data_IF_226802907262
#
_entry.id   IF_226802907262
#
_cell.length_a   1.000
_cell.length_b   1.000
_cell.length_c   1.000
_cell.angle_alpha   90.00
_cell.angle_beta   90.00
_cell.angle_gamma   90.00
#
_symmetry.space_group_name_H-M   'P 1'
#
loop_
_entity.id
_entity.type
_entity.pdbx_description
1 polymer ?
#
# COMPACT_ATOMS: atom_id res chain seq x y z
N UNK A 1 9.88 20.28 4.11
CA UNK A 1 10.28 18.65 4.56
C UNK A 1 9.66 17.83 5.25
N UNK A 2 9.61 16.74 5.28
CA UNK A 2 8.41 15.84 5.86
C UNK A 2 9.08 14.80 6.95
N UNK A 3 8.32 15.00 8.34
CA UNK A 3 8.72 14.84 10.04
C UNK A 3 8.82 12.96 9.79
N UNK A 4 8.25 12.78 8.69
CA UNK A 4 8.24 10.89 8.76
C UNK A 4 8.69 10.25 7.79
N UNK A 5 8.48 8.96 7.76
CA UNK A 5 9.17 8.52 6.65
C UNK A 5 8.20 7.45 6.48
N UNK A 6 7.41 7.18 4.89
CA UNK A 6 6.69 6.61 4.63
C UNK A 6 7.34 5.43 3.39
N UNK A 7 7.20 4.09 3.72
CA UNK A 7 7.53 3.15 2.83
C UNK A 7 6.23 2.24 2.87
N UNK A 8 6.47 2.03 1.05
CA UNK A 8 5.52 0.92 0.78
C UNK A 8 5.84 -0.38 0.89
N UNK A 9 4.69 -1.34 1.53
CA UNK A 9 4.79 -2.49 1.97
C UNK A 9 4.32 -3.38 1.50
N UNK A 10 3.79 -4.76 2.09
CA UNK A 10 2.85 -5.58 1.40
C UNK A 10 3.07 -6.41 2.22
N UNK A 11 1.38 -7.13 2.32
CA UNK A 11 1.11 -8.15 3.42
C UNK A 11 0.21 -9.11 1.94
N UNK A 12 0.47 -10.37 2.35
CA UNK A 12 -0.10 -11.93 1.77
C UNK A 12 -1.02 -11.75 2.55
N UNK A 13 -2.25 -12.13 1.75
CA UNK A 13 -3.70 -12.74 2.56
C UNK A 13 -3.78 -14.02 2.17
N UNK A 14 -5.01 -14.70 2.96
CA UNK A 14 -5.21 -15.80 2.47
C UNK A 14 -5.55 -16.41 0.88
N UNK A 15 -6.32 -15.18 0.40
CA UNK A 15 -7.14 -15.52 -0.84
C UNK A 15 -6.18 -15.32 -2.17
N UNK A 16 -5.13 -15.69 -1.78
CA UNK A 16 -3.86 -15.83 -2.54
C UNK A 16 -3.85 -14.23 -3.61
N UNK A 17 -3.89 -13.14 -2.46
CA UNK A 17 -3.90 -11.58 -2.66
C UNK A 17 -3.07 -10.97 -2.11
N UNK A 18 -2.02 -9.81 -2.56
CA UNK A 18 -1.58 -9.34 -1.69
C UNK A 18 -1.58 -7.78 -1.43
N UNK A 19 -2.32 -7.55 -0.10
CA UNK A 19 -2.39 -5.85 0.12
C UNK A 19 -1.51 -4.91 -0.08
N UNK A 20 -1.68 -3.96 -0.50
CA UNK A 20 -0.23 -2.63 -0.61
C UNK A 20 -0.87 -1.69 0.69
N UNK A 21 0.12 -1.65 1.33
CA UNK A 21 -0.16 -0.41 2.26
C UNK A 21 1.53 0.56 2.34
N UNK A 22 0.90 1.77 3.14
CA UNK A 22 1.63 2.73 3.67
C UNK A 22 2.74 2.36 5.27
N UNK A 23 4.12 1.76 5.13
CA UNK A 23 4.30 1.56 6.71
C UNK A 23 5.09 3.59 7.13
N UNK A 24 4.61 4.25 8.24
CA UNK A 24 4.46 5.34 8.06
C UNK A 24 5.32 5.54 9.82
N UNK A 25 6.65 5.91 9.58
CA UNK A 25 7.03 5.44 11.05
C UNK A 25 7.90 7.52 10.88
N UNK A 26 7.63 8.44 12.31
CA UNK A 26 6.94 7.66 13.30
C UNK A 26 5.48 7.82 13.33
N UNK A 27 4.96 7.08 13.81
CA UNK A 27 3.18 7.07 13.72
C UNK A 27 2.52 8.62 13.40
N UNK A 28 1.74 9.14 12.62
CA UNK A 28 0.80 9.93 12.83
C UNK A 28 -0.47 9.94 13.50
N UNK A 29 -0.68 10.70 13.97
CA UNK A 29 -2.10 11.11 14.72
C UNK A 29 -3.40 10.98 13.62
N UNK A 30 -4.36 10.60 13.34
CA UNK A 30 -5.66 10.19 12.34
C UNK A 30 -6.25 11.02 13.18
N UNK A 31 -7.01 12.35 13.04
CA UNK A 31 -8.34 13.12 13.25
C UNK A 31 -9.63 12.59 13.67
N UNK A 32 -9.71 11.44 12.68
CA UNK A 32 -10.79 10.76 12.14
C UNK A 32 -11.07 9.90 13.16
N UNK A 33 -9.81 9.01 13.36
CA UNK A 33 -9.60 7.44 14.03
C UNK A 33 -9.37 8.29 16.14
N UNK A 34 -9.27 9.11 16.18
CA UNK A 34 -8.57 9.56 17.64
C UNK A 34 -7.47 8.66 18.16
N UNK A 35 -6.86 8.12 17.20
CA UNK A 35 -5.51 7.49 17.34
C UNK A 35 -4.39 7.73 16.20
N UNK A 36 -2.87 6.96 16.84
CA UNK A 36 -1.79 7.23 15.59
C UNK A 36 -2.00 6.17 14.78
N UNK A 37 -1.66 6.40 13.30
CA UNK A 37 -1.34 5.47 12.57
C UNK A 37 -0.23 5.01 12.30
N UNK A 38 0.26 3.83 11.79
CA UNK A 38 1.64 3.57 11.53
C UNK A 38 1.03 2.67 9.97
N UNK A 39 0.10 2.71 9.87
CA UNK A 39 -0.30 1.78 8.21
C UNK A 39 -1.53 2.49 8.10
N UNK A 40 -0.98 2.79 6.44
CA UNK A 40 -2.06 3.09 5.84
C UNK A 40 -2.76 1.94 5.00
N UNK A 41 -3.58 1.22 4.53
CA UNK A 41 -3.68 0.55 3.64
C UNK A 41 -4.38 1.37 2.30
N UNK A 42 -4.22 1.05 1.04
CA UNK A 42 -4.81 1.90 -0.02
C UNK A 42 -5.57 1.26 -0.52
N UNK A 43 -6.00 0.34 -0.31
CA UNK A 43 -7.37 -0.56 -1.19
C UNK A 43 -6.78 -1.12 -2.33
N UNK A 44 -5.69 -1.36 -2.44
CA UNK A 44 -5.11 -1.79 -3.99
C UNK A 44 -4.62 -3.09 -3.17
N UNK A 45 -4.63 -4.24 -4.80
CA UNK A 45 -4.23 -5.58 -4.37
C UNK A 45 -3.15 -6.12 -5.21
N UNK A 46 -2.35 -6.85 -5.12
CA UNK A 46 -1.51 -7.91 -6.19
C UNK A 46 -1.79 -9.15 -6.18
N UNK A 47 -1.97 -9.77 -7.63
CA UNK A 47 -2.15 -11.40 -7.79
C UNK A 47 -1.10 -11.94 -6.96
N UNK A 48 -1.01 -12.39 -6.28
CA UNK A 48 0.16 -12.74 -5.48
C UNK A 48 1.11 -14.06 -6.88
N UNK A 49 0.34 -15.00 -7.93
CA UNK A 49 0.54 -15.30 -8.61
C UNK A 49 -0.13 -15.14 -9.97
N UNK A 50 0.40 -14.12 -11.15
CA UNK A 50 -0.39 -14.18 -12.09
C UNK A 50 -0.27 -14.89 -12.71
N UNK A 51 -1.41 -15.83 -13.42
CA UNK A 51 -1.46 -16.33 -13.97
C UNK A 51 -2.04 -16.38 -15.90
N UNK A 52 -2.07 -15.03 -15.68
CA UNK A 52 -2.20 -14.67 -17.29
C UNK A 52 -2.00 -13.38 -17.59
N UNK A 53 -2.12 -12.55 -18.72
CA UNK A 53 -1.50 -11.43 -19.24
C UNK A 53 -2.66 -10.26 -18.21
N UNK A 54 -3.82 -10.23 -18.22
CA UNK A 54 -4.27 -9.53 -17.74
C UNK A 54 -4.38 -9.16 -16.22
N UNK A 55 -4.20 -10.27 -15.24
CA UNK A 55 -3.75 -10.22 -14.28
C UNK A 55 -2.15 -9.28 -13.83
N UNK A 56 -1.01 -10.01 -14.88
CA UNK A 56 -0.11 -9.35 -15.04
C UNK A 56 -0.14 -7.68 -15.01
N UNK A 57 -1.21 -7.30 -15.90
CA UNK A 57 -1.06 -5.95 -16.23
C UNK A 57 -1.26 -5.21 -15.05
N UNK A 58 -2.70 -6.12 -14.61
CA UNK A 58 -3.12 -5.30 -13.27
C UNK A 58 -1.75 -4.84 -12.11
N UNK A 59 -1.21 -6.12 -11.87
CA UNK A 59 -0.28 -5.96 -10.97
C UNK A 59 0.87 -4.75 -11.42
N UNK A 60 0.78 -4.44 -12.61
CA UNK A 60 2.25 -3.44 -13.63
C UNK A 60 1.10 -2.14 -12.91
N UNK A 61 0.20 -2.01 -13.56
CA UNK A 61 -0.69 -0.71 -12.89
C UNK A 61 -0.81 0.01 -11.38
N UNK A 62 -1.43 -1.75 -10.73
CA UNK A 62 -1.18 -1.21 -9.34
C UNK A 62 -0.11 -0.89 -8.61
N UNK A 63 1.02 -1.48 -8.90
CA UNK A 63 1.88 -0.78 -8.22
C UNK A 63 2.40 0.54 -9.00
N UNK A 64 2.29 1.16 -10.19
CA UNK A 64 2.47 2.54 -10.14
C UNK A 64 2.08 3.10 -9.57
N UNK A 65 0.40 2.95 -9.00
CA UNK A 65 -0.50 3.89 -8.43
C UNK A 65 0.10 4.02 -7.51
N UNK A 66 0.66 2.78 -6.99
CA UNK A 66 0.82 2.79 -5.44
C UNK A 66 1.81 3.66 -5.17
N UNK A 67 2.98 3.40 -6.08
CA UNK A 67 4.58 4.32 -5.88
C UNK A 67 3.80 5.80 -6.17
N UNK A 68 2.64 5.49 -6.70
CA UNK A 68 2.73 7.62 -7.23
C UNK A 68 1.88 7.96 -5.93
N UNK A 69 0.89 7.30 -5.21
CA UNK A 69 0.30 7.65 -3.95
C UNK A 69 1.82 7.66 -2.62
N UNK A 70 2.45 6.96 -2.50
CA UNK A 70 3.64 6.53 -1.64
C UNK A 70 4.37 8.15 -1.74
N UNK A 71 4.69 8.87 -3.22
CA UNK A 71 5.59 9.80 -3.31
C UNK A 71 4.87 11.21 -2.92
N UNK A 72 3.17 10.93 -2.91
CA UNK A 72 2.44 12.24 -2.25
C UNK A 72 2.19 12.20 -0.73
N UNK A 73 2.74 11.49 0.12
CA UNK A 73 2.77 11.41 1.53
C UNK A 73 4.18 11.74 1.61
#
# INVERSE_FOLDING_TARGET
>A
MKSYRVTLREQKNKSGRTSLYLDIYPPIYDEKKKKETRRKFLDLYLFEKPTNKIEREHNKFTLVKAKQIESEW
#
